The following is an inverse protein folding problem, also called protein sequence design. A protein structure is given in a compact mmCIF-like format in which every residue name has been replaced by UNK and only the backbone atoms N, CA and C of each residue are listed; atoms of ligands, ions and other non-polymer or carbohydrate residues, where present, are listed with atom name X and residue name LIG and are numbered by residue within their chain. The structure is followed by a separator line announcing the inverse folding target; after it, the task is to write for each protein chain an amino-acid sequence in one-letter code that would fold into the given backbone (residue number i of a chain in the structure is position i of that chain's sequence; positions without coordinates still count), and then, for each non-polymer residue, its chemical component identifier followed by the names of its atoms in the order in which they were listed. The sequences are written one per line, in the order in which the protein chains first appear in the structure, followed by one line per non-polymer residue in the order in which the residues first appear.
data_IF_918330028061
#
_entry.id   IF_918330028061
#
_cell.length_a   1.000
_cell.length_b   1.000
_cell.length_c   1.000
_cell.angle_alpha   90.00
_cell.angle_beta   90.00
_cell.angle_gamma   90.00
#
_symmetry.space_group_name_H-M   'P 1'
#
loop_
_entity.id
_entity.type
_entity.pdbx_description
1 polymer ?
#
# COMPACT_ATOMS: atom_id res chain seq x y z
N UNK A 1 -17.52 45.62 -9.71
CA UNK A 1 -17.07 44.51 -10.17
C UNK A 1 -17.05 43.34 -9.28
N UNK A 2 -17.53 42.10 -9.19
CA UNK A 2 -16.99 41.00 -8.57
C UNK A 2 -16.38 40.35 -9.07
N UNK A 3 -15.13 40.09 -7.49
CA UNK A 3 -13.79 39.29 -7.59
C UNK A 3 -14.19 37.98 -6.90
N UNK A 4 -13.49 37.24 -7.68
CA UNK A 4 -13.54 35.77 -7.84
C UNK A 4 -12.20 35.28 -6.83
N UNK A 5 -11.85 34.43 -5.96
CA UNK A 5 -11.11 33.89 -5.54
C UNK A 5 -10.75 32.77 -5.04
N UNK A 6 -10.35 31.50 -5.42
CA UNK A 6 -10.23 30.21 -5.33
C UNK A 6 -8.81 29.63 -4.81
N UNK A 7 -8.66 28.87 -3.35
CA UNK A 7 -7.65 28.05 -2.88
C UNK A 7 -8.06 26.45 -3.49
N UNK A 8 -6.65 26.30 -4.41
CA UNK A 8 -6.00 25.04 -5.37
C UNK A 8 -5.17 24.31 -4.28
N UNK A 9 -5.63 23.02 -4.42
CA UNK A 9 -4.21 22.03 -4.16
C UNK A 9 -4.04 21.51 -4.97
N UNK A 10 -2.68 21.74 -5.40
CA UNK A 10 -1.79 21.72 -7.43
C UNK A 10 -0.86 20.40 -6.67
N UNK A 11 -1.53 19.37 -7.76
CA UNK A 11 0.03 18.54 -7.62
C UNK A 11 0.49 18.05 -9.05
N UNK A 12 1.80 18.08 -8.88
CA UNK A 12 2.53 17.81 -10.15
C UNK A 12 3.40 16.41 -10.08
N UNK A 13 3.60 16.16 -11.74
CA UNK A 13 3.96 14.86 -11.72
C UNK A 13 5.20 14.76 -13.09
N UNK A 14 5.86 13.82 -12.98
CA UNK A 14 6.62 13.44 -14.06
C UNK A 14 5.81 12.94 -15.29
N UNK A 15 5.96 14.32 -16.70
CA UNK A 15 5.37 13.90 -17.68
C UNK A 15 5.66 13.06 -18.57
N UNK A 16 6.61 12.40 -18.32
CA UNK A 16 7.27 10.96 -18.55
C UNK A 16 6.40 9.50 -18.24
N UNK A 17 5.92 9.55 -17.15
CA UNK A 17 5.31 8.90 -15.94
C UNK A 17 3.70 8.82 -16.65
N UNK A 18 3.23 9.71 -16.97
CA UNK A 18 2.15 9.81 -17.17
C UNK A 18 1.77 9.74 -18.48
N UNK A 19 2.55 9.83 -19.39
CA UNK A 19 2.51 9.03 -20.84
C UNK A 19 2.58 7.68 -20.54
N UNK A 20 3.56 6.97 -20.03
CA UNK A 20 3.92 5.60 -19.83
C UNK A 20 2.65 4.49 -19.91
N UNK A 21 1.89 5.02 -18.47
CA UNK A 21 0.91 5.08 -18.45
C UNK A 21 -0.38 4.78 -19.29
N UNK A 22 -0.50 6.41 -20.56
CA UNK A 22 -1.43 5.92 -21.21
C UNK A 22 -1.25 5.78 -22.48
N UNK A 23 0.31 5.46 -23.07
CA UNK A 23 1.03 4.52 -23.68
C UNK A 23 0.15 2.81 -23.60
N UNK A 24 0.25 1.85 -22.03
CA UNK A 24 0.25 0.87 -21.83
C UNK A 24 -1.55 0.72 -22.13
N UNK A 25 -2.09 1.82 -21.24
CA UNK A 25 -4.00 1.51 -21.62
C UNK A 25 -4.10 1.51 -23.55
N UNK A 26 -3.84 2.11 -23.85
CA UNK A 26 -3.45 2.23 -25.84
C UNK A 26 -3.13 0.91 -26.05
N UNK A 27 -2.13 0.36 -25.78
CA UNK A 27 -1.56 -1.00 -26.57
C UNK A 27 -2.53 -1.97 -25.75
N UNK A 28 -3.41 -2.06 -25.43
CA UNK A 28 -4.91 -2.62 -24.88
C UNK A 28 -5.68 -2.48 -25.80
N UNK A 29 -6.05 -1.63 -26.58
CA UNK A 29 -6.84 -0.76 -27.46
C UNK A 29 -8.06 -0.14 -26.84
N UNK A 30 -7.30 0.45 -25.42
CA UNK A 30 -8.37 1.20 -24.78
C UNK A 30 -8.13 2.59 -24.70
N UNK A 31 -8.41 3.65 -24.34
CA UNK A 31 -8.27 4.99 -24.49
C UNK A 31 -8.47 5.63 -22.66
N UNK A 32 -7.59 6.61 -22.30
CA UNK A 32 -8.25 7.07 -21.24
C UNK A 32 -8.42 8.29 -21.33
N UNK A 33 -9.61 8.41 -20.93
CA UNK A 33 -10.74 9.68 -20.48
C UNK A 33 -9.60 10.57 -19.50
N UNK A 34 -9.24 9.81 -18.48
CA UNK A 34 -8.83 10.77 -17.55
C UNK A 34 -7.23 9.98 -16.47
N UNK A 35 -6.12 11.06 -15.95
CA UNK A 35 -5.61 10.77 -15.22
C UNK A 35 -5.63 10.97 -13.89
N UNK A 36 -5.70 10.34 -12.44
CA UNK A 36 -6.47 10.67 -11.80
C UNK A 36 -5.02 10.06 -10.27
N UNK A 37 -5.00 11.30 -9.07
CA UNK A 37 -3.91 11.05 -8.10
C UNK A 37 -4.26 9.57 -7.59
N UNK A 38 -3.64 8.71 -7.04
CA UNK A 38 -3.87 7.80 -6.27
C UNK A 38 -4.81 8.01 -4.74
N UNK A 39 -4.17 8.97 -4.16
CA UNK A 39 -4.81 8.98 -3.01
C UNK A 39 -5.73 9.82 -2.72
N UNK A 40 -6.66 10.78 -4.19
CA UNK A 40 -7.73 10.94 -4.48
C UNK A 40 -8.46 9.95 -4.71
N UNK A 41 -8.10 9.18 -5.64
CA UNK A 41 -8.58 8.42 -5.96
C UNK A 41 -9.22 7.12 -4.66
N UNK A 42 -8.36 6.59 -4.10
CA UNK A 42 -8.71 5.93 -2.97
C UNK A 42 -9.86 6.42 -1.70
N UNK A 43 -9.14 7.82 -1.67
CA UNK A 43 -10.19 8.37 -0.82
C UNK A 43 -11.22 8.34 -1.23
N UNK A 44 -11.58 8.32 -2.35
CA UNK A 44 -12.75 8.71 -3.05
C UNK A 44 -13.75 7.31 -3.01
N UNK A 45 -13.60 6.44 -2.67
CA UNK A 45 -13.68 4.88 -2.35
C UNK A 45 -13.97 4.54 -1.07
N UNK A 46 -13.59 5.62 -0.13
CA UNK A 46 -13.92 4.70 1.13
C UNK A 46 -14.20 5.81 1.99
N UNK A 47 -14.08 7.01 1.71
CA UNK A 47 -14.79 8.07 2.46
C UNK A 47 -16.09 8.55 2.49
N UNK A 48 -16.77 8.36 3.29
CA UNK A 48 -17.82 9.53 3.22
C UNK A 48 -17.88 11.00 3.29
N UNK A 49 -18.85 11.21 2.67
CA UNK A 49 -18.53 13.66 3.04
C UNK A 49 -18.28 13.79 4.14
N UNK A 50 -19.28 12.97 5.18
CA UNK A 50 -19.11 13.49 6.27
C UNK A 50 -17.53 13.23 7.45
N UNK A 51 -16.91 12.16 7.23
CA UNK A 51 -15.23 12.40 7.53
C UNK A 51 -14.50 12.81 6.97
N UNK A 52 -14.70 13.60 5.44
CA UNK A 52 -14.04 14.59 4.54
C UNK A 52 -14.36 16.14 5.15
N UNK A 53 -15.54 16.07 5.60
CA UNK A 53 -15.67 17.54 6.19
C UNK A 53 -15.06 17.51 7.66
N UNK A 54 -15.57 16.92 8.86
CA UNK A 54 -14.89 16.80 9.60
C UNK A 54 -13.51 16.80 9.81
N UNK A 55 -12.60 16.27 8.64
CA UNK A 55 -11.26 16.08 9.21
C UNK A 55 -10.85 14.50 9.28
N UNK A 56 -10.10 13.93 8.27
CA UNK A 56 -10.26 12.49 8.08
C UNK A 56 -8.52 12.24 7.24
N UNK A 57 -7.88 11.28 7.27
CA UNK A 57 -6.88 10.72 7.15
C UNK A 57 -7.03 9.52 6.38
N UNK A 58 -6.78 9.49 4.91
CA UNK A 58 -6.65 8.18 4.37
C UNK A 58 -4.94 7.91 4.42
N UNK A 59 -4.96 6.70 4.61
CA UNK A 59 -3.54 5.75 4.38
C UNK A 59 -3.86 4.39 4.01
N UNK A 60 -3.29 4.46 2.48
CA UNK A 60 -3.46 3.72 1.51
C UNK A 60 -2.17 2.98 1.47
N UNK A 61 -1.80 1.54 2.16
CA UNK A 61 -0.64 1.07 1.94
C UNK A 61 -0.38 -0.04 0.53
N UNK A 62 0.03 0.42 0.09
CA UNK A 62 0.44 -0.14 -1.30
C UNK A 62 1.02 -1.13 -1.43
N UNK A 63 2.05 -1.81 -2.75
CA UNK A 63 3.82 -2.67 -2.82
C UNK A 63 4.73 -1.68 -2.43
N UNK A 64 4.96 -1.06 -2.83
CA UNK A 64 6.00 0.31 -2.97
C UNK A 64 6.01 1.11 -2.56
N UNK A 65 4.49 1.89 -1.93
CA UNK A 65 4.06 3.13 -1.68
C UNK A 65 3.69 3.51 -0.61
N UNK A 66 3.30 3.80 0.64
CA UNK A 66 1.84 4.52 1.33
C UNK A 66 1.37 5.82 0.83
N UNK A 67 0.31 5.60 0.27
CA UNK A 67 -0.11 7.08 -0.17
C UNK A 67 -0.87 8.04 1.19
N UNK A 68 -0.91 8.89 1.31
CA UNK A 68 -1.65 9.67 2.56
C UNK A 68 -2.10 10.68 1.77
N UNK A 69 -3.56 11.34 1.99
CA UNK A 69 -4.48 12.32 1.41
C UNK A 69 -5.10 12.49 3.14
N UNK A 70 -4.79 13.67 3.38
CA UNK A 70 -5.52 14.71 4.54
C UNK A 70 -6.98 15.81 4.15
N UNK A 71 -7.77 15.05 4.66
CA UNK A 71 -9.14 16.10 4.50
C UNK A 71 -9.31 16.93 5.56
N UNK A 72 -9.92 17.78 5.28
CA UNK A 72 -10.74 18.80 6.04
C UNK A 72 -11.79 20.11 5.33
N UNK A 73 -12.91 20.01 6.25
CA UNK A 73 -13.80 20.69 5.16
C UNK A 73 -14.10 20.44 4.31
N UNK A 74 -14.01 19.04 3.73
CA UNK A 74 -14.81 18.77 2.83
C UNK A 74 -13.55 18.96 1.46
N UNK A 75 -12.49 19.16 1.60
CA UNK A 75 -11.56 19.04 1.02
C UNK A 75 -10.23 18.67 1.23
N UNK A 76 -8.90 18.53 0.49
CA UNK A 76 -7.60 17.66 0.31
C UNK A 76 -7.07 19.06 0.88
N UNK A 77 -6.57 18.61 2.34
CA UNK A 77 -5.60 19.88 2.63
C UNK A 77 -3.70 19.36 2.46
N UNK A 78 -3.61 18.21 2.57
CA UNK A 78 -2.36 17.56 2.44
C UNK A 78 -2.59 16.20 1.84
N UNK A 79 -0.89 16.05 0.80
CA UNK A 79 -1.22 14.86 0.15
C UNK A 79 0.40 14.42 0.20
N UNK A 80 0.62 12.87 0.71
CA UNK A 80 2.07 12.77 0.74
C UNK A 80 2.20 11.21 0.26
N UNK A 81 3.56 10.84 -0.16
CA UNK A 81 3.91 9.61 -0.67
C UNK A 81 5.13 9.22 0.00
N UNK A 82 5.00 8.07 0.81
CA UNK A 82 5.96 7.49 1.57
C UNK A 82 6.85 6.30 0.60
N UNK A 83 7.79 6.20 0.79
CA UNK A 83 8.60 4.50 -0.38
C UNK A 83 8.79 3.88 0.82
N UNK A 84 7.95 3.22 1.43
CA UNK A 84 7.53 2.34 2.13
C UNK A 84 6.33 1.26 2.44
N UNK A 85 5.98 0.63 2.17
CA UNK A 85 5.05 -0.41 2.54
C UNK A 85 5.04 -1.79 2.41
N UNK A 86 4.16 -2.72 1.81
CA UNK A 86 4.00 -4.37 1.41
C UNK A 86 5.07 -4.97 1.28
N UNK A 87 6.47 -4.11 0.29
CA UNK A 87 7.31 -4.72 -0.71
C UNK A 87 8.26 -5.13 0.34
N UNK A 88 8.68 -4.08 1.56
CA UNK A 88 9.42 -4.04 2.77
C UNK A 88 9.09 -5.33 3.49
N UNK A 89 7.84 -5.83 3.60
CA UNK A 89 7.12 -6.88 4.39
C UNK A 89 7.99 -8.11 4.34
N UNK A 90 7.58 -8.50 2.97
CA UNK A 90 7.82 -9.20 1.55
C UNK A 90 9.12 -9.54 1.83
N UNK A 91 10.25 -8.50 1.69
CA UNK A 91 11.53 -8.64 1.72
C UNK A 91 12.25 -9.01 3.13
N UNK A 92 11.69 -8.48 3.76
CA UNK A 92 12.35 -9.17 5.61
C UNK A 92 11.71 -10.56 5.48
N UNK A 93 10.42 -10.72 5.09
CA UNK A 93 10.31 -12.37 5.58
C UNK A 93 11.30 -13.02 4.97
N UNK A 94 11.35 -12.92 3.29
CA UNK A 94 12.46 -13.55 2.32
C UNK A 94 13.71 -13.54 3.11
N UNK A 95 14.10 -12.85 3.64
CA UNK A 95 15.43 -12.37 4.28
C UNK A 95 15.44 -13.64 5.78
N UNK A 96 14.67 -12.97 6.87
CA UNK A 96 14.20 -13.94 7.90
C UNK A 96 14.23 -15.08 7.56
N UNK A 97 13.23 -15.55 7.17
CA UNK A 97 12.86 -17.10 7.10
C UNK A 97 13.58 -17.81 5.37
N UNK A 98 14.30 -17.11 5.37
CA UNK A 98 14.93 -17.61 3.74
C UNK A 98 14.48 -18.37 3.15
N UNK A 99 13.18 -17.93 2.55
CA UNK A 99 12.39 -18.69 1.33
C UNK A 99 12.72 -17.46 -0.22
N UNK A 100 12.30 -18.10 -0.85
CA UNK A 100 12.11 -17.09 -2.12
C UNK A 100 10.92 -15.89 -1.93
N UNK A 101 11.36 -15.24 -2.62
CA UNK A 101 10.13 -13.65 -2.36
C UNK A 101 8.78 -14.30 -2.82
N UNK A 102 9.05 -14.72 -3.38
CA UNK A 102 7.08 -15.33 -4.20
C UNK A 102 6.56 -16.00 -3.27
N UNK A 103 7.22 -16.96 -2.55
CA UNK A 103 6.50 -17.61 -1.73
C UNK A 103 6.57 -16.50 0.06
N UNK A 104 7.26 -15.89 0.20
CA UNK A 104 7.72 -14.86 0.96
C UNK A 104 6.12 -14.15 1.08
N UNK A 105 5.63 -13.61 -0.18
CA UNK A 105 4.18 -12.64 -0.48
C UNK A 105 3.27 -13.34 0.04
N UNK A 106 3.14 -15.08 -0.52
CA UNK A 106 2.18 -16.14 -0.43
C UNK A 106 2.12 -16.27 1.24
N UNK A 107 3.42 -16.40 2.01
CA UNK A 107 3.15 -16.38 3.74
C UNK A 107 2.43 -15.53 4.20
N UNK A 108 2.60 -14.04 3.45
CA UNK A 108 2.42 -12.41 4.09
C UNK A 108 0.70 -12.62 3.55
N UNK A 109 0.11 -12.76 2.77
CA UNK A 109 -1.12 -12.34 2.66
C UNK A 109 -1.71 -13.98 3.43
N UNK A 110 -1.56 -15.02 3.23
CA UNK A 110 -1.97 -16.50 3.99
C UNK A 110 -1.81 -16.41 5.14
N UNK A 111 -0.96 -15.95 5.91
CA UNK A 111 -0.58 -16.06 7.49
C UNK A 111 0.15 -14.76 8.47
N UNK A 112 0.02 -13.73 7.78
CA UNK A 112 0.56 -12.14 8.17
C UNK A 112 -0.09 -11.89 9.28
N UNK A 113 0.23 -11.66 10.59
CA UNK A 113 -0.08 -10.78 11.47
C UNK A 113 0.53 -9.51 11.61
N UNK A 114 0.03 -8.08 11.88
CA UNK A 114 0.35 -6.89 12.08
C UNK A 114 0.92 -6.78 13.39
N UNK A 115 -0.01 -7.74 14.48
CA UNK A 115 0.36 -7.57 15.94
C UNK A 115 0.59 -8.57 16.23
N UNK A 116 1.69 -9.39 16.74
CA UNK A 116 2.52 -10.35 17.08
C UNK A 116 1.72 -10.93 18.28
N UNK A 117 0.86 -10.16 19.10
CA UNK A 117 0.47 -10.63 20.20
C UNK A 117 -1.18 -11.38 19.85
N UNK A 118 -1.64 -10.85 18.64
CA UNK A 118 -3.00 -11.59 17.94
C UNK A 118 -2.53 -12.31 17.09
N UNK A 119 -1.53 -13.20 16.84
CA UNK A 119 -1.00 -14.50 16.60
C UNK A 119 -1.11 -15.33 17.23
N UNK A 120 -1.76 -16.18 16.97
CA UNK A 120 -2.28 -17.57 17.50
C UNK A 120 -0.56 -18.63 17.71
N UNK A 121 -0.38 -18.67 19.57
CA UNK A 121 1.03 -19.28 19.41
C UNK A 121 1.44 -20.67 18.97
N UNK A 122 0.02 -21.42 19.12
CA UNK A 122 0.33 -22.67 18.74
C UNK A 122 0.05 -22.99 17.55
N UNK A 123 -0.34 -22.12 16.53
CA UNK A 123 -0.21 -21.76 15.01
C UNK A 123 0.84 -22.10 14.38
N UNK A 124 0.90 -22.78 13.20
CA UNK A 124 2.25 -23.30 12.75
C UNK A 124 1.96 -22.40 11.10
N UNK A 125 3.74 -22.52 10.37
CA UNK A 125 3.36 -21.97 9.27
C UNK A 125 4.25 -22.76 8.31
N UNK A 126 3.88 -23.79 7.16
CA UNK A 126 4.78 -23.95 6.53
C UNK A 126 5.84 -23.36 5.43
N UNK A 127 6.89 -22.89 5.73
CA UNK A 127 8.13 -21.94 5.28
C UNK A 127 8.71 -23.13 3.99
N UNK A 128 8.40 -22.70 2.69
CA UNK A 128 9.26 -23.29 1.90
C UNK A 128 11.06 -22.74 1.55
N UNK A 129 11.82 -23.96 1.93
CA UNK A 129 13.19 -23.80 1.71
C UNK A 129 13.54 -23.05 0.58
N UNK A 130 14.75 -22.47 0.93
CA UNK A 130 15.65 -21.65 -0.17
C UNK A 130 16.82 -22.51 -0.69
N UNK A 131 16.64 -22.88 -1.97
CA UNK A 131 18.07 -23.69 -2.23
C UNK A 131 17.79 -25.23 -2.22
N UNK A 132 18.82 -26.52 -1.31
CA UNK A 132 19.09 -27.15 -1.11
C UNK A 132 18.35 -27.63 -0.09
N UNK A 133 17.47 -26.51 0.49
CA UNK A 133 17.11 -26.56 2.03
C UNK A 133 15.23 -27.24 1.39
N UNK A 134 15.21 -28.28 2.01
CA UNK A 134 13.65 -28.57 2.14
C UNK A 134 12.44 -27.75 3.25
N UNK A 135 10.93 -27.87 3.06
CA UNK A 135 9.95 -26.92 4.03
C UNK A 135 10.51 -27.06 5.48
N UNK A 136 10.12 -26.22 5.77
CA UNK A 136 9.97 -26.25 7.55
C UNK A 136 8.67 -25.33 8.28
N UNK A 137 8.59 -25.98 9.63
CA UNK A 137 7.17 -25.03 10.48
C UNK A 137 8.07 -24.04 10.87
N UNK A 138 7.07 -22.98 11.35
CA UNK A 138 7.32 -21.60 11.56
C UNK A 138 6.57 -21.33 12.31
N UNK A 139 6.61 -20.74 14.07
CA UNK A 139 5.29 -20.22 14.77
C UNK A 139 5.02 -19.28 13.97
N UNK A 140 3.49 -19.40 13.74
CA UNK A 140 2.75 -18.12 13.19
C UNK A 140 3.37 -17.23 14.43
N UNK A 141 3.66 -16.81 15.53
CA UNK A 141 3.74 -15.74 16.06
C UNK A 141 5.51 -14.87 15.70
N UNK A 142 5.80 -16.01 15.69
CA UNK A 142 7.83 -15.61 14.89
C UNK A 142 7.47 -15.23 13.07
N UNK A 143 6.87 -15.56 12.48
CA UNK A 143 6.37 -14.63 11.52
C UNK A 143 5.58 -13.56 11.89
N UNK A 144 4.53 -13.09 12.68
CA UNK A 144 4.33 -12.17 12.72
C UNK A 144 5.28 -11.03 13.85
N UNK A 145 6.44 -11.39 14.67
CA UNK A 145 7.57 -10.65 14.92
C UNK A 145 8.43 -10.48 13.97
N UNK A 146 8.41 -10.71 12.87
CA UNK A 146 9.01 -10.35 11.21
C UNK A 146 8.25 -8.71 10.72
N UNK A 147 6.90 -9.37 10.78
CA UNK A 147 6.04 -8.07 10.37
C UNK A 147 5.86 -6.74 11.17
N UNK A 148 5.22 -7.22 12.46
CA UNK A 148 4.78 -5.94 13.35
C UNK A 148 6.15 -4.73 13.51
N UNK A 149 7.68 -4.71 13.37
CA UNK A 149 7.99 -3.58 13.29
C UNK A 149 8.30 -3.05 11.74
N UNK A 150 7.46 -3.34 11.02
CA UNK A 150 7.04 -2.49 9.88
C UNK A 150 5.82 -2.01 9.62
N UNK A 151 4.97 -1.83 10.10
CA UNK A 151 3.76 -1.17 10.87
C UNK A 151 3.63 -0.26 11.66
#
# INVERSE_FOLDING_TARGET
GMRLEAKVHIVTGAQSAAENIIKCVRRCGLEVDQLLLNPQSSSLAVLSEDERELGVVCVDIGAGTTDVAIFANGSIRHTAVIPIAGDLITSDIAMALRTPTKDAEDIKVESGYAKQLLADPDAQVEVPGLGDRGPRMLSRQALAGVIEPRI
#
